data_IF_018945733470
#
_entry.id   IF_018945733470
#
_cell.length_a   1.000
_cell.length_b   1.000
_cell.length_c   1.000
_cell.angle_alpha   90.00
_cell.angle_beta   90.00
_cell.angle_gamma   90.00
#
_symmetry.space_group_name_H-M   'P 1'
#
loop_
_entity.id
_entity.type
_entity.pdbx_description
1 polymer ?
#
# COMPACT_ATOMS: atom_id res chain seq x y z
N UNK A 1 -27.36 -0.38 -30.57
CA UNK A 1 -25.87 0.72 -31.19
C UNK A 1 -25.05 1.19 -30.78
N UNK A 2 -23.84 0.05 -30.40
CA UNK A 2 -22.56 1.14 -29.97
C UNK A 2 -22.14 2.65 -30.58
N UNK A 3 -21.82 3.64 -29.77
CA UNK A 3 -22.03 4.98 -30.36
C UNK A 3 -20.56 5.20 -30.44
N UNK A 4 -19.77 5.59 -31.48
CA UNK A 4 -18.22 5.63 -31.34
C UNK A 4 -17.41 4.72 -31.59
N UNK A 5 -16.05 5.25 -31.53
CA UNK A 5 -14.76 4.78 -32.38
C UNK A 5 -14.47 3.35 -31.17
N UNK A 6 -14.98 3.66 -29.75
CA UNK A 6 -14.47 2.84 -28.76
C UNK A 6 -15.41 1.50 -28.57
N UNK A 7 -14.13 0.75 -28.52
CA UNK A 7 -14.94 -0.83 -28.46
C UNK A 7 -14.19 -1.51 -27.22
N UNK A 8 -15.08 -2.11 -26.47
CA UNK A 8 -14.39 -2.38 -24.58
C UNK A 8 -13.44 -3.60 -25.01
N UNK A 9 -13.30 -4.31 -25.90
CA UNK A 9 -12.43 -5.48 -26.06
C UNK A 9 -10.88 -4.77 -26.40
N UNK A 10 -10.82 -3.24 -26.13
CA UNK A 10 -9.40 -3.08 -25.68
C UNK A 10 -9.63 -1.81 -24.43
N UNK A 11 -10.32 -2.86 -23.67
CA UNK A 11 -10.25 -1.63 -22.35
C UNK A 11 -9.26 -2.93 -21.04
N UNK A 12 -8.55 -2.13 -20.75
CA UNK A 12 -7.57 -3.14 -20.28
C UNK A 12 -6.88 -2.46 -18.64
N UNK A 13 -7.17 -2.77 -17.53
CA UNK A 13 -7.22 -2.53 -16.11
C UNK A 13 -5.49 -1.93 -15.91
N UNK A 14 -5.07 -1.03 -15.11
CA UNK A 14 -3.99 -0.75 -15.29
C UNK A 14 -3.72 -0.51 -14.24
N UNK A 15 -4.19 -1.69 -13.15
CA UNK A 15 -3.45 -2.13 -11.71
C UNK A 15 -2.36 -2.72 -11.37
N UNK A 16 -1.25 -2.60 -10.91
CA UNK A 16 -0.20 -4.34 -10.57
C UNK A 16 -0.34 -4.04 -9.90
N UNK A 17 -0.61 -5.76 -8.56
CA UNK A 17 -0.38 -6.62 -7.35
C UNK A 17 0.89 -7.27 -7.42
N UNK A 18 1.40 -7.93 -6.37
CA UNK A 18 2.01 -8.20 -6.16
C UNK A 18 2.36 -8.66 -4.50
N UNK A 19 2.79 -10.17 -4.30
CA UNK A 19 2.89 -10.59 -2.89
C UNK A 19 4.08 -11.16 -3.29
N UNK A 20 5.03 -10.59 -1.74
CA UNK A 20 6.23 -11.58 -1.42
C UNK A 20 6.33 -12.01 0.13
N UNK A 21 6.58 -13.72 0.06
CA UNK A 21 5.87 -14.32 1.22
C UNK A 21 7.68 -15.03 1.55
N UNK A 22 8.21 -15.25 2.97
CA UNK A 22 8.66 -15.99 3.73
C UNK A 22 8.08 -17.42 3.39
N UNK A 23 8.51 -18.82 3.26
CA UNK A 23 7.88 -19.52 3.01
C UNK A 23 8.31 -20.15 4.31
N UNK A 24 9.20 -19.78 4.69
CA UNK A 24 9.77 -20.58 6.14
C UNK A 24 9.08 -19.92 7.83
N UNK A 25 8.44 -19.00 7.60
CA UNK A 25 7.68 -17.77 7.95
C UNK A 25 8.75 -16.88 8.70
N UNK A 26 9.41 -16.76 7.93
CA UNK A 26 10.58 -16.06 8.94
C UNK A 26 10.50 -14.41 8.85
N UNK A 27 9.78 -13.70 9.78
CA UNK A 27 10.07 -12.12 9.43
C UNK A 27 11.75 -11.64 9.39
N UNK A 28 11.88 -10.77 8.27
CA UNK A 28 13.06 -10.03 7.65
C UNK A 28 12.50 -8.96 7.45
N UNK A 29 13.38 -7.72 7.34
CA UNK A 29 13.28 -6.53 6.77
C UNK A 29 13.03 -6.29 5.45
N UNK A 30 13.91 -7.33 5.15
CA UNK A 30 14.65 -7.89 3.53
C UNK A 30 12.37 -7.90 2.81
N UNK A 31 11.92 -8.77 3.09
CA UNK A 31 10.17 -8.90 2.83
C UNK A 31 9.88 -7.13 2.76
N UNK A 32 10.15 -6.29 3.06
CA UNK A 32 9.61 -5.04 3.21
C UNK A 32 10.24 -4.43 1.96
N UNK A 33 11.75 -4.74 2.01
CA UNK A 33 11.92 -3.53 0.38
C UNK A 33 12.32 -4.46 -0.78
N UNK A 34 12.06 -5.82 -0.28
CA UNK A 34 11.27 -6.51 -1.75
C UNK A 34 9.71 -6.11 -1.93
N UNK A 35 8.80 -5.95 -1.15
CA UNK A 35 7.66 -5.32 -1.56
C UNK A 35 8.25 -3.77 -2.48
N UNK A 36 8.80 -3.17 -1.76
CA UNK A 36 8.86 -1.86 -2.24
C UNK A 36 9.28 -1.73 -3.67
N UNK A 37 10.34 -2.74 -3.77
CA UNK A 37 10.81 -3.13 -5.19
C UNK A 37 9.92 -3.70 -6.28
N UNK A 38 8.88 -4.29 -5.73
CA UNK A 38 8.06 -4.81 -6.51
C UNK A 38 6.92 -3.49 -7.11
N UNK A 39 6.63 -2.87 -5.78
CA UNK A 39 6.17 -1.57 -6.37
C UNK A 39 6.74 -0.71 -7.15
N UNK A 40 8.16 0.01 -7.62
CA UNK A 40 8.87 0.51 -8.14
C UNK A 40 8.72 -0.81 -9.57
N UNK A 41 9.13 -1.41 -9.67
CA UNK A 41 8.92 -2.59 -10.99
C UNK A 41 7.55 -2.47 -12.03
N UNK A 42 6.63 -2.18 -11.13
CA UNK A 42 4.90 -1.68 -11.30
C UNK A 42 4.70 -0.43 -11.60
N UNK A 43 5.69 0.49 -11.50
CA UNK A 43 5.47 2.18 -11.94
C UNK A 43 4.92 2.15 -13.44
N UNK A 44 4.95 1.27 -14.43
CA UNK A 44 4.80 1.02 -15.61
C UNK A 44 3.32 0.84 -15.59
N UNK A 45 2.94 0.27 -14.75
CA UNK A 45 1.58 0.16 -14.66
C UNK A 45 0.56 0.76 -14.15
N UNK A 46 1.55 1.46 -13.43
CA UNK A 46 0.23 3.10 -12.77
C UNK A 46 0.05 4.03 -13.34
N UNK A 47 -1.32 4.75 -13.08
CA UNK A 47 -1.28 5.81 -13.51
C UNK A 47 -0.50 6.78 -12.78
N UNK A 48 -0.21 8.06 -13.79
CA UNK A 48 0.88 9.28 -13.42
C UNK A 48 0.61 10.64 -14.03
N UNK A 49 0.07 11.65 -12.99
CA UNK A 49 -0.69 12.81 -12.85
C UNK A 49 0.67 13.92 -14.01
N UNK A 50 -0.03 14.87 -14.38
CA UNK A 50 0.57 15.93 -15.51
C UNK A 50 1.95 16.49 -15.06
N UNK A 51 2.01 16.46 -13.69
CA UNK A 51 3.13 16.90 -12.81
C UNK A 51 4.37 16.05 -12.55
N UNK A 52 4.13 14.83 -12.61
CA UNK A 52 4.96 13.77 -12.86
C UNK A 52 5.73 13.40 -11.18
N UNK A 53 4.98 13.74 -10.12
CA UNK A 53 4.76 14.19 -9.25
C UNK A 53 3.85 13.18 -8.28
N UNK A 54 3.17 13.33 -8.73
CA UNK A 54 1.44 12.87 -8.32
C UNK A 54 1.19 11.03 -9.44
N UNK A 55 0.75 10.43 -8.47
CA UNK A 55 0.29 9.04 -9.15
C UNK A 55 -0.72 8.52 -8.10
N UNK A 56 -1.73 7.89 -8.84
CA UNK A 56 -3.31 7.39 -8.25
C UNK A 56 -3.18 6.91 -6.77
N UNK A 57 -1.75 6.06 -6.76
CA UNK A 57 -1.72 5.34 -5.16
C UNK A 57 -0.70 3.92 -5.39
N UNK A 58 -0.10 4.32 -4.65
CA UNK A 58 0.12 3.11 -4.33
C UNK A 58 0.86 2.50 -2.92
N UNK A 59 0.60 1.38 -2.46
CA UNK A 59 0.63 0.61 -0.99
C UNK A 59 1.28 -0.77 -0.65
N UNK A 60 1.67 -1.03 0.45
CA UNK A 60 1.92 -2.11 0.79
C UNK A 60 1.39 -2.62 1.94
N UNK A 61 1.10 -3.99 2.35
CA UNK A 61 0.28 -4.08 3.64
C UNK A 61 1.24 -4.96 3.96
N UNK A 62 1.80 -5.28 5.25
CA UNK A 62 2.28 -5.93 6.47
C UNK A 62 1.81 -6.37 7.40
N UNK A 63 2.49 -7.27 8.38
CA UNK A 63 1.72 -7.73 9.23
C UNK A 63 1.56 -6.48 10.53
N UNK A 64 1.50 -6.45 11.75
CA UNK A 64 1.54 -5.89 12.70
C UNK A 64 2.88 -5.98 13.22
N UNK A 65 3.83 -4.66 13.23
CA UNK A 65 5.35 -4.46 13.04
C UNK A 65 5.50 -4.64 15.09
N UNK A 66 5.39 -5.28 15.40
CA UNK A 66 5.14 -5.14 17.13
C UNK A 66 6.41 -5.31 17.91
N UNK A 67 7.61 -5.91 17.36
CA UNK A 67 9.10 -4.98 17.45
C UNK A 67 9.01 -3.65 17.16
N UNK A 68 8.84 -2.75 16.17
CA UNK A 68 8.77 -1.93 16.07
C UNK A 68 8.00 -0.55 16.92
N UNK A 69 6.98 -1.12 16.84
CA UNK A 69 5.93 -0.60 17.68
C UNK A 69 6.33 -0.33 19.03
N UNK A 70 7.00 -1.28 19.79
CA UNK A 70 7.68 -1.41 21.17
C UNK A 70 9.22 -0.13 21.47
N UNK A 71 9.58 -0.44 20.21
CA UNK A 71 10.89 0.29 19.82
C UNK A 71 10.76 1.46 19.74
N UNK A 72 9.39 1.89 19.48
CA UNK A 72 8.48 3.66 19.36
C UNK A 72 8.50 3.70 21.06
N UNK A 73 8.95 3.32 21.90
CA UNK A 73 8.27 3.31 23.22
C UNK A 73 6.54 2.87 23.12
N UNK A 74 5.87 2.71 22.72
CA UNK A 74 4.27 2.81 22.73
C UNK A 74 3.97 1.56 23.42
N UNK A 75 3.76 1.15 24.37
CA UNK A 75 3.21 -0.07 25.33
C UNK A 75 2.18 -0.43 24.69
N UNK A 76 2.20 -1.77 24.48
CA UNK A 76 0.85 -2.34 23.77
C UNK A 76 0.96 -3.86 24.35
N UNK A 77 0.00 -4.62 24.30
CA UNK A 77 -0.15 -5.99 24.63
C UNK A 77 0.79 -7.02 23.92
N UNK A 78 0.74 -8.00 24.84
CA UNK A 78 1.28 -9.14 23.52
C UNK A 78 0.89 -9.19 22.27
N UNK A 79 2.01 -9.55 21.09
CA UNK A 79 1.69 -9.98 19.69
C UNK A 79 0.49 -10.78 19.95
N UNK A 80 -0.63 -10.10 18.93
CA UNK A 80 -1.95 -11.26 18.65
C UNK A 80 -2.64 -10.57 19.62
N UNK A 81 -3.14 -9.77 20.69
CA UNK A 81 -3.55 -9.49 21.69
C UNK A 81 -4.12 -7.92 21.10
N UNK A 82 -3.58 -7.21 20.66
CA UNK A 82 -4.04 -5.88 20.22
C UNK A 82 -4.33 -5.52 18.69
N UNK A 83 -5.12 -5.01 18.01
CA UNK A 83 -5.35 -4.55 16.75
C UNK A 83 -4.45 -3.00 16.56
N UNK A 84 -4.33 -2.65 15.27
CA UNK A 84 -3.86 -1.54 15.00
C UNK A 84 -4.58 -0.37 13.81
N UNK A 85 -4.52 0.28 14.03
CA UNK A 85 -5.62 1.37 12.33
C UNK A 85 -4.52 2.28 11.78
N UNK A 86 -4.90 2.66 10.84
CA UNK A 86 -4.27 3.26 10.39
C UNK A 86 -5.26 4.50 9.59
N UNK A 87 -5.29 5.48 10.05
CA UNK A 87 -6.43 6.54 9.89
C UNK A 87 -6.24 8.10 9.31
N UNK A 88 -6.91 8.14 8.24
CA UNK A 88 -6.50 9.79 7.38
C UNK A 88 -7.91 10.58 8.13
N UNK A 89 -7.40 11.77 8.60
CA UNK A 89 -8.34 12.78 9.23
C UNK A 89 -7.94 13.75 8.48
N UNK A 90 -9.31 14.69 8.39
CA UNK A 90 -9.15 15.74 7.94
C UNK A 90 -7.90 16.80 8.16
N UNK A 91 -7.25 17.17 7.43
CA UNK A 91 -5.99 18.16 7.75
C UNK A 91 -6.10 19.43 8.62
N UNK A 92 -7.36 20.13 8.43
CA UNK A 92 -8.16 21.13 8.64
C UNK A 92 -8.38 20.94 10.60
N UNK A 93 -7.91 21.03 12.01
CA UNK A 93 -7.73 21.15 12.94
C UNK A 93 -9.44 21.42 13.43
N UNK A 94 -10.27 22.52 12.83
CA UNK A 94 -11.78 23.04 12.71
C UNK A 94 -12.71 21.91 12.29
N UNK A 95 -11.75 20.92 11.60
CA UNK A 95 -12.60 19.69 11.53
C UNK A 95 -12.26 18.34 11.61
N UNK A 96 -11.70 18.30 12.84
CA UNK A 96 -10.88 17.00 13.46
C UNK A 96 -11.54 17.24 14.85
N UNK A 97 -12.95 17.99 15.02
CA UNK A 97 -13.73 18.00 16.28
C UNK A 97 -14.76 17.33 16.29
#
# INVERSE_FOLDING_TARGET
>A
MEKGLYSSAYEHDACGVGMVVNIHGNKSHELVDNALKVLENMRHRGAEGADNKTGDGAGIMLQIPHEFILLQGIPVPEKGKYGTGLVFLPKDEKKQQ
#
